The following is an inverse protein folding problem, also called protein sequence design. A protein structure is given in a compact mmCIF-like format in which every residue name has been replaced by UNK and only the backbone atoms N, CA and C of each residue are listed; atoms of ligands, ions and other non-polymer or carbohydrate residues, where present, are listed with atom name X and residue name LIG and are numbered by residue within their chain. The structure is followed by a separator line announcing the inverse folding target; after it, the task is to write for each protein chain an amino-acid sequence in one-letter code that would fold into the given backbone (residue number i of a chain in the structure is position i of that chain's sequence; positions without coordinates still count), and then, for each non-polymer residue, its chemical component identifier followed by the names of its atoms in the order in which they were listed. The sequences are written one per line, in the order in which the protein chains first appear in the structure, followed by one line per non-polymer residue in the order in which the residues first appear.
data_IF_057330218919
#
_entry.id   IF_057330218919
#
_cell.length_a   1.000
_cell.length_b   1.000
_cell.length_c   1.000
_cell.angle_alpha   90.00
_cell.angle_beta   90.00
_cell.angle_gamma   90.00
#
_symmetry.space_group_name_H-M   'P 1'
#
loop_
_entity.id
_entity.type
_entity.pdbx_description
1 polymer ?
#
# COMPACT_ATOMS: atom_id res chain seq x y z
N UNK A 1 5.18 8.44 -27.96
CA UNK A 1 3.97 8.66 -26.84
C UNK A 1 4.36 6.74 -25.91
N UNK A 2 4.50 7.60 -24.73
CA UNK A 2 4.90 6.64 -23.72
C UNK A 2 3.93 5.22 -23.63
N UNK A 3 4.24 3.95 -23.99
CA UNK A 3 4.02 2.44 -24.44
C UNK A 3 4.21 2.11 -22.71
N UNK A 4 3.06 2.00 -21.85
CA UNK A 4 3.30 1.04 -20.86
C UNK A 4 4.16 -0.54 -20.80
N UNK A 5 4.58 -0.37 -20.07
CA UNK A 5 5.41 -1.75 -19.42
C UNK A 5 4.20 -2.99 -18.78
N UNK A 6 4.02 -3.84 -19.40
CA UNK A 6 3.22 -5.04 -18.93
C UNK A 6 4.62 -6.04 -18.60
N UNK A 7 4.63 -6.52 -17.34
CA UNK A 7 5.89 -7.42 -16.59
C UNK A 7 4.66 -8.83 -16.94
N UNK A 8 3.61 -8.98 -16.86
CA UNK A 8 2.41 -9.97 -16.46
C UNK A 8 2.76 -10.51 -17.67
N UNK A 9 2.59 -9.78 -18.80
CA UNK A 9 3.35 -10.73 -20.34
C UNK A 9 4.44 -11.45 -20.67
N UNK A 10 4.02 -12.73 -20.24
CA UNK A 10 5.00 -14.01 -20.50
C UNK A 10 5.90 -13.68 -19.19
N UNK A 11 5.44 -13.16 -17.73
CA UNK A 11 5.98 -13.53 -16.32
C UNK A 11 7.57 -12.89 -16.18
N UNK A 12 8.05 -11.70 -16.99
CA UNK A 12 8.93 -11.14 -17.07
C UNK A 12 9.46 -10.44 -15.31
N UNK A 13 10.08 -10.86 -14.44
CA UNK A 13 10.28 -11.07 -13.18
C UNK A 13 11.57 -11.26 -12.92
N UNK A 14 12.40 -10.25 -11.88
CA UNK A 14 13.71 -10.81 -12.50
C UNK A 14 14.60 -9.72 -12.64
N UNK A 15 16.07 -10.51 -12.16
CA UNK A 15 17.24 -9.25 -12.66
C UNK A 15 17.25 -9.38 -14.18
N UNK A 16 18.25 -8.32 -14.51
CA UNK A 16 18.62 -7.91 -15.65
C UNK A 16 17.70 -7.61 -16.57
N UNK A 17 16.59 -6.84 -16.21
CA UNK A 17 15.17 -6.13 -16.94
C UNK A 17 14.81 -4.97 -16.01
N UNK A 18 14.70 -3.73 -16.70
CA UNK A 18 14.58 -2.67 -15.35
C UNK A 18 12.86 -2.94 -15.09
N UNK A 19 12.76 -2.82 -14.26
CA UNK A 19 11.47 -2.93 -13.40
C UNK A 19 9.86 -2.16 -14.40
N UNK A 20 10.28 -1.06 -14.55
CA UNK A 20 9.60 -0.06 -15.04
C UNK A 20 9.31 -0.13 -16.66
N UNK A 21 10.42 -0.67 -17.47
CA UNK A 21 10.57 -0.34 -18.83
C UNK A 21 10.59 -1.40 -19.63
N UNK A 22 10.86 -2.40 -18.60
CA UNK A 22 11.65 -4.27 -19.34
C UNK A 22 12.81 -3.80 -20.56
N UNK A 23 13.65 -2.85 -20.40
CA UNK A 23 14.46 -3.00 -20.55
C UNK A 23 15.86 -3.41 -20.31
N UNK A 24 17.12 -4.28 -21.16
CA UNK A 24 17.86 -4.93 -20.31
C UNK A 24 18.64 -3.74 -19.56
N UNK A 25 18.79 -4.33 -18.11
CA UNK A 25 19.93 -3.45 -17.51
C UNK A 25 21.10 -4.38 -17.03
N UNK A 26 22.09 -3.88 -16.15
CA UNK A 26 23.02 -4.73 -15.80
C UNK A 26 23.17 -4.95 -14.13
N UNK A 27 23.93 -5.88 -13.90
CA UNK A 27 23.83 -6.32 -12.52
C UNK A 27 24.23 -5.39 -11.47
N UNK A 28 24.44 -4.41 -11.41
CA UNK A 28 24.91 -2.96 -10.62
C UNK A 28 23.69 -2.01 -11.32
N UNK A 29 23.12 -2.29 -11.77
CA UNK A 29 21.79 -1.19 -12.23
C UNK A 29 20.28 -1.87 -11.23
N UNK A 30 20.97 -1.20 -10.17
CA UNK A 30 19.42 -1.74 -9.04
C UNK A 30 19.35 -0.66 -8.10
N UNK A 31 18.38 -0.44 -7.46
CA UNK A 31 17.44 0.63 -6.36
C UNK A 31 17.19 -0.54 -5.29
N UNK A 32 17.21 -0.43 -4.24
CA UNK A 32 16.70 -0.68 -3.01
C UNK A 32 15.47 -0.47 -3.05
N UNK A 33 14.91 -1.73 -2.45
CA UNK A 33 13.22 -1.79 -2.24
C UNK A 33 12.28 -0.82 -1.11
N UNK A 34 12.91 -1.10 0.18
CA UNK A 34 13.23 0.39 0.90
C UNK A 34 14.54 0.85 1.18
N UNK A 35 14.10 2.10 0.90
CA UNK A 35 15.62 2.92 0.87
C UNK A 35 16.31 2.79 1.65
N UNK A 36 17.45 3.89 1.60
CA UNK A 36 19.02 3.48 2.17
C UNK A 36 18.72 4.45 3.75
N UNK A 37 18.15 5.12 3.31
CA UNK A 37 17.94 6.35 4.42
C UNK A 37 16.82 6.18 5.73
N UNK A 38 15.98 4.86 5.30
CA UNK A 38 14.97 4.43 5.78
C UNK A 38 15.01 2.79 6.22
N UNK A 39 16.76 2.48 5.65
CA UNK A 39 17.54 1.14 6.40
C UNK A 39 18.31 1.46 7.28
N UNK A 40 18.46 3.04 7.08
CA UNK A 40 19.67 3.16 8.10
C UNK A 40 19.03 4.07 9.59
N UNK A 41 17.58 4.32 9.06
CA UNK A 41 17.05 5.09 10.51
C UNK A 41 16.63 4.09 11.41
N UNK A 42 16.47 3.37 11.01
CA UNK A 42 15.78 2.43 11.99
C UNK A 42 16.78 0.98 12.07
N UNK A 43 17.85 0.83 11.52
CA UNK A 43 18.59 -0.13 11.77
C UNK A 43 18.18 -1.51 10.64
N UNK A 44 17.52 -1.78 9.81
CA UNK A 44 16.95 -2.42 8.85
C UNK A 44 17.75 -3.49 7.91
N UNK A 45 18.59 -3.10 7.66
CA UNK A 45 19.47 -3.89 6.34
C UNK A 45 19.56 -5.35 6.97
N UNK A 46 20.16 -5.85 7.86
CA UNK A 46 20.07 -7.07 8.57
C UNK A 46 18.98 -7.82 9.00
N UNK A 47 17.82 -7.17 9.05
CA UNK A 47 16.61 -7.94 9.77
C UNK A 47 16.10 -8.75 8.79
N UNK A 48 15.26 -9.32 9.29
CA UNK A 48 14.99 -10.63 8.04
C UNK A 48 13.59 -10.18 7.30
N UNK A 49 13.11 -10.52 6.67
CA UNK A 49 11.60 -10.37 5.81
C UNK A 49 11.12 -11.74 5.35
N UNK A 50 10.16 -12.24 5.99
CA UNK A 50 9.65 -13.15 5.33
C UNK A 50 8.75 -13.16 4.50
N UNK A 51 9.10 -14.26 3.20
CA UNK A 51 8.22 -14.13 2.31
C UNK A 51 6.80 -15.19 2.23
N UNK A 52 6.14 -14.98 1.84
CA UNK A 52 5.09 -16.34 1.50
C UNK A 52 5.27 -17.39 1.19
N UNK A 53 6.59 -18.10 0.54
CA UNK A 53 6.98 -19.82 1.13
C UNK A 53 7.86 -20.09 1.99
N UNK A 54 7.79 -18.99 3.45
CA UNK A 54 8.71 -18.86 4.36
C UNK A 54 9.92 -19.25 4.40
N UNK A 55 10.81 -18.53 2.84
CA UNK A 55 12.06 -17.89 2.97
C UNK A 55 12.34 -16.92 3.33
N UNK A 56 13.25 -16.51 3.60
CA UNK A 56 14.43 -15.56 4.32
C UNK A 56 14.71 -14.85 3.34
N UNK A 57 14.56 -13.00 3.26
CA UNK A 57 15.85 -12.51 2.92
C UNK A 57 15.56 -11.27 4.15
N UNK A 58 16.61 -10.16 3.51
CA UNK A 58 16.76 -9.12 4.70
C UNK A 58 16.44 -8.00 3.71
N UNK A 59 16.07 -6.42 4.31
CA UNK A 59 15.50 -5.42 3.85
C UNK A 59 17.25 -5.31 2.62
N UNK A 60 18.12 -5.30 2.94
CA UNK A 60 19.12 -5.29 2.12
C UNK A 60 19.32 -5.87 0.53
N UNK A 61 18.76 -6.85 0.75
CA UNK A 61 18.92 -8.06 0.24
C UNK A 61 17.75 -7.39 -1.01
N UNK A 62 16.54 -6.90 -0.50
CA UNK A 62 15.47 -6.76 -1.50
C UNK A 62 16.16 -5.56 -2.26
N UNK A 63 16.25 -5.58 -4.10
CA UNK A 63 16.47 -4.61 -4.66
C UNK A 63 16.01 -5.23 -5.71
N UNK A 64 15.24 -3.87 -7.04
CA UNK A 64 14.85 -3.69 -7.87
C UNK A 64 15.67 -3.35 -9.58
N UNK A 65 15.48 -3.85 -10.27
CA UNK A 65 16.66 -3.32 -11.59
C UNK A 65 16.05 -2.57 -12.22
N UNK A 66 16.66 -1.16 -12.11
CA UNK A 66 16.28 0.36 -12.65
C UNK A 66 17.09 0.08 -13.54
N UNK A 67 16.84 1.17 -15.12
CA UNK A 67 17.36 1.89 -15.88
C UNK A 67 18.30 2.69 -15.38
N UNK A 68 19.27 3.15 -15.47
CA UNK A 68 20.00 4.10 -14.89
C UNK A 68 19.18 5.93 -15.47
N UNK A 69 18.76 6.07 -16.69
CA UNK A 69 18.02 6.92 -16.82
C UNK A 69 16.73 7.63 -15.46
N UNK A 70 16.39 6.37 -14.78
CA UNK A 70 15.38 6.61 -13.95
C UNK A 70 15.87 6.87 -12.56
N UNK A 71 17.24 6.46 -12.71
CA UNK A 71 17.42 7.05 -10.81
C UNK A 71 17.16 8.05 -10.31
N UNK A 72 17.97 9.09 -10.89
CA UNK A 72 17.45 10.40 -10.60
C UNK A 72 15.94 10.76 -9.87
N UNK A 73 15.32 10.45 -11.15
CA UNK A 73 13.66 10.39 -10.58
C UNK A 73 13.23 9.61 -9.42
N UNK A 74 13.75 8.04 -9.41
CA UNK A 74 13.40 7.94 -7.78
C UNK A 74 13.91 8.04 -6.52
N UNK A 75 15.17 8.81 -6.56
CA UNK A 75 16.46 9.45 -5.85
C UNK A 75 15.26 10.69 -5.34
N UNK A 76 14.82 11.19 -6.29
CA UNK A 76 13.90 12.54 -6.27
C UNK A 76 12.83 12.37 -5.09
N UNK A 77 12.44 11.11 -5.40
CA UNK A 77 10.76 10.80 -4.75
C UNK A 77 11.09 10.38 -3.12
N UNK A 78 12.75 9.29 -3.13
CA UNK A 78 12.63 9.15 -1.93
C UNK A 78 13.19 10.46 -1.19
N UNK A 79 13.85 11.02 -2.02
CA UNK A 79 14.59 12.35 -0.91
C UNK A 79 13.16 13.29 -0.57
N UNK A 80 12.01 13.79 -1.37
CA UNK A 80 11.01 14.12 -1.40
C UNK A 80 10.55 13.81 0.16
N UNK A 81 10.16 12.30 0.27
CA UNK A 81 9.59 11.39 1.06
C UNK A 81 10.34 11.89 2.25
N UNK A 82 11.27 11.36 2.26
CA UNK A 82 12.76 11.22 3.49
C UNK A 82 11.76 12.84 4.23
N UNK A 83 12.14 13.78 3.43
CA UNK A 83 12.35 15.40 4.16
C UNK A 83 10.83 14.79 4.82
N UNK A 84 9.60 14.62 4.16
CA UNK A 84 8.51 14.99 4.72
C UNK A 84 8.09 13.97 6.30
N UNK A 85 8.95 12.81 6.18
CA UNK A 85 8.78 12.18 7.25
C UNK A 85 9.46 12.25 8.31
N UNK A 86 10.70 13.31 7.69
CA UNK A 86 11.30 13.49 9.26
C UNK A 86 10.91 15.06 9.70
N UNK A 87 9.74 15.35 9.23
CA UNK A 87 9.33 16.58 9.27
C UNK A 87 7.70 16.12 10.11
N UNK A 88 7.50 15.10 10.01
CA UNK A 88 6.18 14.60 10.50
C UNK A 88 5.08 14.37 10.06
N UNK A 89 4.14 13.75 10.60
CA UNK A 89 2.52 13.22 10.05
C UNK A 89 2.25 14.58 9.10
N UNK A 90 1.89 15.66 9.65
CA UNK A 90 1.79 16.47 9.03
C UNK A 90 2.42 17.08 7.17
N UNK A 91 3.30 16.85 7.90
CA UNK A 91 4.00 17.00 6.29
C UNK A 91 4.25 15.84 5.18
N UNK A 92 3.83 14.80 5.29
CA UNK A 92 3.76 14.13 4.97
C UNK A 92 2.17 13.44 4.22
N UNK A 93 0.97 14.28 5.25
CA UNK A 93 -0.38 14.76 4.52
C UNK A 93 -0.03 15.92 3.54
N UNK A 94 0.85 16.77 3.60
CA UNK A 94 0.42 17.91 2.56
C UNK A 94 1.45 17.05 1.25
N UNK A 95 2.22 16.32 1.00
CA UNK A 95 2.36 16.02 0.20
C UNK A 95 1.25 15.26 -1.00
N UNK A 96 1.69 15.45 -2.31
CA UNK A 96 0.98 15.33 -3.30
C UNK A 96 0.18 13.38 -3.36
N UNK A 97 -0.93 12.99 -2.87
CA UNK A 97 -1.26 12.02 -2.85
C UNK A 97 -0.47 10.83 -3.56
N UNK A 98 -0.38 11.08 -5.16
CA UNK A 98 0.49 10.25 -5.70
C UNK A 98 1.48 9.85 -5.54
N UNK A 99 2.05 10.60 -5.03
CA UNK A 99 3.73 10.79 -4.63
C UNK A 99 4.18 9.45 -3.45
N UNK A 100 2.72 10.12 -2.40
CA UNK A 100 3.12 9.05 -1.15
C UNK A 100 2.75 7.76 -1.55
N UNK A 101 1.49 7.34 -2.78
CA UNK A 101 1.12 6.10 -3.21
C UNK A 101 2.26 5.80 -4.22
N UNK A 102 2.74 6.12 -5.32
CA UNK A 102 4.05 5.56 -5.93
C UNK A 102 5.15 5.54 -4.84
N UNK A 103 5.39 5.73 -3.59
CA UNK A 103 6.32 5.34 -3.03
C UNK A 103 6.25 3.83 -2.05
N UNK A 104 4.82 3.73 -2.07
CA UNK A 104 4.61 2.58 -1.51
C UNK A 104 4.57 1.74 -1.97
N UNK A 105 3.61 1.55 -3.48
CA UNK A 105 3.70 1.01 -4.44
C UNK A 105 5.17 0.39 -5.00
N UNK A 106 6.32 1.29 -4.91
CA UNK A 106 7.61 0.69 -5.00
C UNK A 106 8.00 -0.37 -4.34
N UNK A 107 7.84 -0.35 -3.04
CA UNK A 107 7.75 -1.12 -1.68
C UNK A 107 7.51 -2.43 -2.20
N UNK A 108 5.95 -1.99 -1.99
CA UNK A 108 5.04 -3.15 -2.27
C UNK A 108 5.24 -3.94 -3.78
N UNK A 109 5.52 -3.82 -5.07
CA UNK A 109 6.46 -3.74 -6.22
C UNK A 109 7.69 -4.65 -5.90
N UNK A 110 8.19 -4.25 -5.13
CA UNK A 110 9.83 -5.52 -4.93
C UNK A 110 9.57 -6.03 -4.36
N UNK A 111 8.64 -6.24 -2.99
CA UNK A 111 8.42 -7.86 -1.82
C UNK A 111 7.92 -8.33 -2.96
N UNK A 112 6.53 -7.98 -4.03
CA UNK A 112 6.09 -8.90 -4.92
C UNK A 112 7.01 -9.40 -5.79
N UNK A 113 7.97 -8.46 -6.10
CA UNK A 113 8.57 -9.39 -7.59
C UNK A 113 9.53 -10.24 -6.85
N UNK A 114 9.85 -10.00 -5.86
CA UNK A 114 10.85 -11.12 -5.13
C UNK A 114 10.26 -12.30 -4.41
N UNK A 115 9.12 -12.11 -4.22
CA UNK A 115 8.30 -13.89 -4.01
C UNK A 115 7.85 -14.16 -5.57
N UNK A 116 7.56 -13.64 -6.95
CA UNK A 116 7.78 -13.98 -8.12
C UNK A 116 8.56 -15.00 -8.26
N UNK A 117 9.90 -14.13 -8.07
CA UNK A 117 11.12 -14.38 -8.46
C UNK A 117 11.63 -16.01 -7.67
N UNK A 118 10.84 -16.31 -6.27
CA UNK A 118 11.55 -17.30 -5.50
C UNK A 118 10.13 -18.15 -5.96
N UNK A 119 8.99 -18.03 -6.25
CA UNK A 119 7.97 -19.30 -6.75
C UNK A 119 8.13 -19.74 -8.16
N UNK A 120 9.50 -19.43 -8.70
CA UNK A 120 10.51 -20.17 -9.76
C UNK A 120 10.84 -21.54 -9.14
N UNK A 121 11.31 -21.32 -7.92
CA UNK A 121 11.99 -22.42 -6.90
C UNK A 121 11.50 -22.47 -5.65
N UNK A 122 10.44 -22.58 -5.65
CA UNK A 122 9.99 -22.73 -3.98
C UNK A 122 10.45 -23.40 -2.94
N UNK A 123 10.81 -23.33 -1.32
CA UNK A 123 10.99 -24.22 -0.65
C UNK A 123 9.87 -24.75 -0.43
N UNK A 124 8.88 -24.07 -0.31
CA UNK A 124 7.90 -25.08 0.12
C UNK A 124 6.26 -24.72 -1.03
N UNK A 125 6.13 -25.80 -2.21
CA UNK A 125 4.97 -25.39 -3.07
C UNK A 125 3.39 -24.72 -2.50
N UNK A 126 3.35 -23.43 -2.82
CA UNK A 126 2.23 -22.63 -2.39
C UNK A 126 1.32 -23.74 -2.71
N UNK A 127 -0.16 -23.53 -1.74
CA UNK A 127 -1.46 -24.06 -2.32
C UNK A 127 -2.12 -23.92 -3.08
N UNK A 128 -2.24 -22.84 -3.33
CA UNK A 128 -2.23 -21.38 -4.57
C UNK A 128 -1.26 -20.76 -5.26
N UNK A 129 -0.89 -21.22 -6.24
CA UNK A 129 0.85 -20.24 -7.17
C UNK A 129 -0.57 -19.01 -7.53
N UNK A 130 0.15 -17.91 -7.07
CA UNK A 130 -0.02 -16.38 -7.56
C UNK A 130 -0.65 -16.03 -8.70
N UNK A 131 -0.02 -16.87 -9.90
CA UNK A 131 0.01 -17.07 -11.60
C UNK A 131 -1.12 -17.37 -11.49
N UNK A 132 -1.94 -18.33 -11.19
CA UNK A 132 -3.52 -18.95 -11.41
C UNK A 132 -4.35 -18.03 -10.72
N UNK A 133 -4.48 -16.93 -10.22
CA UNK A 133 -5.45 -16.30 -9.86
C UNK A 133 -6.02 -15.02 -11.12
N UNK A 134 -6.68 -15.26 -11.71
CA UNK A 134 -7.13 -14.29 -12.65
C UNK A 134 -7.68 -13.53 -12.37
N UNK A 135 -8.30 -12.88 -11.39
CA UNK A 135 -8.52 -12.09 -10.89
C UNK A 135 -7.69 -11.11 -10.43
N UNK A 136 -6.77 -11.67 -9.32
CA UNK A 136 -6.45 -11.08 -8.82
C UNK A 136 -4.68 -10.42 -9.55
N UNK A 137 -4.53 -11.66 -10.89
CA UNK A 137 -3.76 -10.86 -11.85
C UNK A 137 -4.09 -9.50 -12.92
N UNK A 138 -5.59 -9.31 -13.13
CA UNK A 138 -6.28 -8.34 -13.22
C UNK A 138 -5.94 -7.16 -12.22
N UNK A 139 -6.21 -7.14 -11.21
CA UNK A 139 -5.53 -6.30 -10.18
C UNK A 139 -4.07 -5.88 -10.06
N UNK A 140 -3.13 -6.50 -10.53
CA UNK A 140 -2.09 -6.17 -10.10
C UNK A 140 -1.65 -5.87 -11.72
N UNK A 141 -2.22 -6.19 -12.93
CA UNK A 141 -2.07 -5.10 -14.27
C UNK A 141 -2.56 -3.82 -14.30
N UNK A 142 -3.87 -3.68 -13.42
CA UNK A 142 -3.81 -2.08 -13.13
C UNK A 142 -3.11 -1.48 -12.47
N UNK A 143 -3.04 -2.01 -11.23
CA UNK A 143 -1.52 -1.69 -10.47
C UNK A 143 -0.24 -1.07 -10.82
N UNK A 144 -0.10 -2.57 -12.09
CA UNK A 144 0.91 -1.81 -12.77
C UNK A 144 1.16 -0.84 -13.68
N UNK A 145 -0.06 -0.53 -14.38
CA UNK A 145 0.19 0.40 -15.39
C UNK A 145 -0.08 1.74 -14.33
N UNK A 146 -0.30 2.24 -13.65
CA UNK A 146 -0.49 2.92 -12.49
C UNK A 146 0.51 3.06 -12.00
N UNK A 147 1.48 2.38 -11.53
CA UNK A 147 3.02 2.26 -11.38
C UNK A 147 3.77 2.51 -12.36
N UNK A 148 3.45 3.15 -13.54
CA UNK A 148 4.73 3.59 -14.72
C UNK A 148 4.49 5.20 -14.30
N UNK A 149 3.48 5.52 -14.02
CA UNK A 149 3.81 6.91 -13.30
C UNK A 149 5.14 7.32 -12.98
N UNK A 150 5.88 6.27 -11.93
CA UNK A 150 7.11 6.34 -11.90
C UNK A 150 8.18 6.96 -12.84
N UNK A 151 7.79 6.65 -14.19
CA UNK A 151 8.81 7.03 -15.14
C UNK A 151 8.94 8.54 -16.10
N UNK A 152 8.09 8.70 -15.42
CA UNK A 152 7.25 10.23 -16.14
C UNK A 152 6.47 11.10 -15.50
N UNK A 153 6.66 12.21 -15.76
CA UNK A 153 5.55 13.40 -15.32
C UNK A 153 4.02 12.79 -15.53
N UNK A 154 3.10 12.16 -14.77
CA UNK A 154 1.96 11.72 -14.78
C UNK A 154 1.16 12.52 -14.73
N UNK A 155 0.01 12.72 -15.45
CA UNK A 155 -1.30 13.14 -14.90
C UNK A 155 -2.52 11.79 -14.70
N UNK A 156 -2.89 11.83 -13.10
CA UNK A 156 -4.06 10.72 -13.37
C UNK A 156 -5.21 11.02 -13.70
N UNK A 157 -6.03 11.71 -14.63
CA UNK A 157 -7.06 12.35 -14.78
C UNK A 157 -8.34 12.40 -14.04
N UNK A 158 -8.17 13.34 -12.81
CA UNK A 158 -9.48 13.62 -12.40
C UNK A 158 -9.68 12.08 -11.03
N UNK A 159 -8.65 11.39 -11.04
CA UNK A 159 -8.28 10.81 -9.83
C UNK A 159 -7.20 10.64 -9.20
N UNK A 160 -6.91 10.09 -8.27
CA UNK A 160 -5.71 9.24 -7.25
C UNK A 160 -5.21 7.56 -7.86
N UNK A 161 -4.11 6.85 -8.44
CA UNK A 161 -3.75 5.78 -8.49
C UNK A 161 -4.34 4.68 -7.49
N UNK A 162 -4.59 5.52 -5.99
CA UNK A 162 -5.28 4.85 -5.04
C UNK A 162 -5.39 5.57 -3.94
N UNK A 163 -5.70 5.16 -2.44
CA UNK A 163 -6.31 5.92 -1.32
C UNK A 163 -5.29 5.90 -0.72
N UNK A 164 -4.54 6.58 0.37
CA UNK A 164 -3.74 6.64 0.87
C UNK A 164 -4.20 7.71 2.15
N UNK A 165 -3.44 7.21 3.39
CA UNK A 165 -3.70 7.47 4.57
C UNK A 165 -2.89 7.54 5.61
N UNK A 166 -2.40 8.80 6.18
CA UNK A 166 -1.45 9.28 7.13
C UNK A 166 -2.09 9.21 7.93
N UNK A 167 -1.59 8.51 8.73
CA UNK A 167 -2.11 8.94 10.89
C UNK A 167 -0.98 8.91 11.68
N UNK A 168 -1.50 9.65 12.74
CA UNK A 168 -0.26 9.92 14.01
C UNK A 168 -0.37 8.72 15.24
N UNK A 169 0.39 8.53 15.30
CA UNK A 169 0.46 7.71 16.99
C UNK A 169 0.69 8.43 17.91
N UNK A 170 0.13 8.29 19.31
CA UNK A 170 0.47 9.28 19.99
C UNK A 170 1.79 8.84 20.24
N UNK A 171 2.57 9.89 20.77
CA UNK A 171 4.17 9.34 21.29
C UNK A 171 4.05 8.18 23.00
N UNK A 172 2.95 8.11 23.40
CA UNK A 172 3.10 7.65 24.54
C UNK A 172 3.12 6.35 24.40
N UNK A 173 3.00 5.49 23.18
CA UNK A 173 2.62 4.20 22.30
C UNK A 173 3.54 3.92 21.11
N UNK A 174 4.00 4.81 21.29
CA UNK A 174 4.99 4.76 19.83
C UNK A 174 5.62 3.73 19.62
N UNK A 175 6.14 2.34 20.33
CA UNK A 175 6.68 1.49 20.53
C UNK A 175 5.82 0.26 19.66
N UNK A 176 6.42 -0.42 18.51
CA UNK A 176 8.15 -0.33 17.75
C UNK A 176 7.56 0.62 16.87
N UNK A 177 8.98 1.44 16.62
CA UNK A 177 9.34 2.83 15.97
C UNK A 177 9.34 2.53 14.32
N UNK A 178 9.55 1.43 13.78
CA UNK A 178 9.33 0.28 12.59
C UNK A 178 8.52 -0.62 12.15
N UNK A 179 7.59 -0.79 11.65
CA UNK A 179 6.61 -1.82 11.40
C UNK A 179 5.89 -2.04 9.68
N UNK A 180 6.14 -2.35 8.79
CA UNK A 180 5.17 -2.64 8.10
C UNK A 180 4.07 -3.98 7.81
N UNK A 181 3.29 -3.63 7.05
CA UNK A 181 2.23 -4.88 7.16
C UNK A 181 1.89 -4.98 5.04
N UNK A 182 1.80 -6.19 4.54
CA UNK A 182 1.90 -5.47 3.24
C UNK A 182 0.63 -7.11 2.93
N UNK A 183 -0.79 -6.88 2.20
CA UNK A 183 -1.50 -8.26 1.78
C UNK A 183 -1.68 -8.03 0.13
N UNK A 184 -1.17 -9.29 -0.37
CA UNK A 184 -1.21 -9.21 -1.94
C UNK A 184 -2.72 -9.51 -2.37
N UNK A 185 -3.66 -9.86 -1.64
CA UNK A 185 -4.97 -10.63 -1.87
C UNK A 185 -5.59 -8.75 -2.47
N UNK A 186 -5.69 -8.05 -1.16
CA UNK A 186 -6.64 -6.93 -1.09
C UNK A 186 -5.64 -5.71 -1.69
N UNK A 187 -4.27 -6.02 -2.28
CA UNK A 187 -3.43 -4.91 -2.29
C UNK A 187 -3.20 -3.66 -1.32
N UNK A 188 -3.02 -4.10 -0.14
CA UNK A 188 -2.98 -3.21 0.83
C UNK A 188 -1.49 -2.84 1.35
N UNK A 189 -1.06 -1.90 1.68
CA UNK A 189 0.27 -2.01 2.17
C UNK A 189 0.20 -1.06 3.34
N UNK A 190 0.86 -0.66 4.15
CA UNK A 190 1.36 -0.21 5.52
C UNK A 190 2.77 0.32 6.08
N UNK A 191 3.18 1.48 6.69
CA UNK A 191 4.09 1.53 6.71
C UNK A 191 4.34 2.46 7.97
N UNK A 192 4.89 2.09 9.39
CA UNK A 192 4.81 3.19 10.26
C UNK A 192 6.42 3.59 10.58
N UNK A 193 6.83 4.33 10.52
CA UNK A 193 7.80 5.76 10.97
C UNK A 193 7.92 6.11 11.98
N UNK A 194 8.86 6.24 12.73
CA UNK A 194 8.53 6.74 14.40
C UNK A 194 6.52 6.05 14.99
N UNK A 195 6.21 8.25 14.84
CA UNK A 195 4.91 8.51 15.12
C UNK A 195 3.82 8.35 13.78
N UNK A 196 4.54 8.67 12.85
CA UNK A 196 3.68 8.21 11.72
C UNK A 196 3.26 6.76 10.85
N UNK A 197 2.30 6.77 10.61
CA UNK A 197 1.92 5.23 9.83
C UNK A 197 1.27 6.14 8.56
N UNK A 198 1.93 5.29 7.61
CA UNK A 198 1.24 5.41 6.03
C UNK A 198 0.37 4.48 5.72
N UNK A 199 -1.07 4.14 5.19
CA UNK A 199 -1.69 3.14 4.80
C UNK A 199 -1.91 3.40 3.26
N UNK A 200 -1.60 2.76 2.26
CA UNK A 200 -1.68 2.55 0.95
C UNK A 200 -2.77 1.45 0.46
N UNK A 201 -3.50 1.97 -0.34
CA UNK A 201 -4.81 1.15 -0.82
C UNK A 201 -3.94 1.26 -2.34
N UNK A 202 -3.83 0.22 -2.88
CA UNK A 202 -3.13 -0.11 -4.45
C UNK A 202 -3.34 0.08 -5.87
N UNK A 203 -4.60 -0.21 -5.73
CA UNK A 203 -5.68 -0.04 -6.74
C UNK A 203 -7.24 0.21 -6.18
N UNK A 204 -7.95 1.38 -5.85
CA UNK A 204 -9.06 1.42 -5.82
C UNK A 204 -9.48 3.40 -6.61
N UNK A 205 -8.27 3.71 -6.96
CA UNK A 205 -8.85 4.92 -7.88
C UNK A 205 -9.09 6.06 -6.96
N UNK A 206 -8.96 5.75 -5.88
CA UNK A 206 -9.79 6.84 -4.58
C UNK A 206 -10.93 6.93 -4.03
N UNK A 207 -11.80 5.48 -4.62
CA UNK A 207 -12.78 5.24 -3.88
C UNK A 207 -12.84 4.56 -2.34
N UNK A 208 -12.06 4.26 -1.80
CA UNK A 208 -11.59 3.72 -0.36
C UNK A 208 -11.78 5.18 0.26
N UNK A 209 -10.67 6.16 0.30
CA UNK A 209 -10.65 7.39 0.77
C UNK A 209 -12.29 8.21 0.89
N UNK A 210 -12.59 8.06 -0.55
CA UNK A 210 -14.06 8.45 -0.17
C UNK A 210 -14.77 7.54 0.75
N UNK A 211 -15.08 6.61 0.42
CA UNK A 211 -15.89 6.13 1.53
C UNK A 211 -15.55 5.57 2.88
N UNK A 212 -13.82 5.92 3.48
CA UNK A 212 -13.63 6.12 4.59
C UNK A 212 -13.41 7.88 4.91
N UNK A 213 -13.96 8.78 4.18
CA UNK A 213 -13.05 9.82 4.62
C UNK A 213 -13.95 10.27 5.71
N UNK A 214 -15.21 9.96 6.56
CA UNK A 214 -15.79 10.71 7.81
C UNK A 214 -14.10 9.72 9.00
N UNK A 215 -14.32 8.61 8.40
CA UNK A 215 -13.54 7.82 9.72
C UNK A 215 -11.98 8.30 9.55
N UNK A 216 -11.45 8.64 8.61
CA UNK A 216 -10.27 9.24 8.39
C UNK A 216 -10.30 11.12 8.61
N UNK A 217 -10.89 11.42 8.73
CA UNK A 217 -10.98 12.89 9.48
C UNK A 217 -11.44 12.46 10.86
N UNK A 218 -11.60 11.86 11.45
CA UNK A 218 -11.66 11.89 12.70
C UNK A 218 -10.53 10.84 13.63
N UNK A 219 -9.89 10.53 12.58
CA UNK A 219 -8.32 9.71 13.13
C UNK A 219 -7.62 10.92 12.60
N UNK A 220 -8.27 12.01 12.31
CA UNK A 220 -6.82 13.27 12.19
C UNK A 220 -6.39 13.12 13.69
N UNK A 221 -5.76 12.77 14.21
CA UNK A 221 -5.42 13.11 16.19
C UNK A 221 -4.14 11.91 16.42
N UNK A 222 -3.78 11.92 17.39
CA UNK A 222 -2.87 10.90 17.87
C UNK A 222 -4.08 9.76 18.72
N UNK A 223 -3.50 8.64 17.69
CA UNK A 223 -3.99 7.24 18.06
C UNK A 223 -3.39 6.56 18.61
N UNK A 224 -3.81 5.48 19.53
CA UNK A 224 -3.57 4.46 19.96
C UNK A 224 -2.89 3.46 19.27
N UNK A 225 -1.90 2.31 19.08
CA UNK A 225 -1.60 1.88 18.77
C UNK A 225 -2.48 0.27 18.30
N UNK A 226 -3.27 0.61 18.69
CA UNK A 226 -4.62 -0.38 18.83
C UNK A 226 -5.87 -0.15 17.75
N UNK A 227 -5.91 1.98 17.83
CA UNK A 227 -6.89 2.18 17.11
C UNK A 227 -6.46 2.25 15.62
N UNK A 228 -5.29 2.37 15.26
CA UNK A 228 -4.56 2.45 13.97
C UNK A 228 -4.78 1.16 13.48
N UNK A 229 -4.76 0.12 14.25
CA UNK A 229 -4.95 -1.58 14.00
C UNK A 229 -6.20 -1.36 13.53
N UNK A 230 -7.35 -0.79 14.14
CA UNK A 230 -8.82 -0.90 13.79
C UNK A 230 -9.01 -0.09 12.24
N UNK A 231 -8.36 1.19 12.11
CA UNK A 231 -8.03 2.22 11.25
C UNK A 231 -7.84 0.71 9.92
N UNK A 232 -6.30 0.50 9.85
CA UNK A 232 -5.90 -0.82 9.14
C UNK A 232 -6.92 -1.59 8.67
N UNK A 233 -7.90 -2.49 9.76
CA UNK A 233 -8.73 -3.59 9.77
C UNK A 233 -9.80 -3.06 8.86
N UNK A 234 -10.62 -1.46 9.45
CA UNK A 234 -11.61 -0.90 7.95
C UNK A 234 -10.96 -0.88 6.87
N UNK A 235 -9.42 -0.07 6.52
CA UNK A 235 -9.29 0.03 5.11
C UNK A 235 -9.02 -1.78 4.51
N UNK A 236 -8.18 -2.66 5.19
CA UNK A 236 -8.43 -3.74 4.62
C UNK A 236 -9.30 -4.50 3.98
N UNK A 237 -10.44 -4.34 5.21
CA UNK A 237 -11.51 -4.93 5.06
C UNK A 237 -12.47 -3.85 3.90
N UNK A 238 -12.31 -2.93 3.75
CA UNK A 238 -12.74 -1.72 2.70
C UNK A 238 -12.16 -2.34 1.14
N UNK A 239 -10.83 -2.34 0.98
CA UNK A 239 -10.02 -3.38 -0.27
C UNK A 239 -11.07 -4.28 -0.69
N UNK A 240 -10.95 -5.45 0.57
CA UNK A 240 -11.35 -6.57 0.19
C UNK A 240 -13.18 -6.64 -0.26
N UNK A 241 -13.87 -5.38 0.04
CA UNK A 241 -15.33 -5.30 -0.16
C UNK A 241 -15.22 -4.92 -1.69
N UNK A 242 -14.09 -3.75 -1.99
CA UNK A 242 -13.99 -3.94 -3.33
C UNK A 242 -14.02 -4.70 -4.50
N UNK A 243 -15.17 -4.08 -5.26
CA UNK A 243 -15.21 -5.33 -6.80
C UNK A 243 -14.75 -4.99 -8.11
N UNK A 244 -14.96 -3.65 -8.24
CA UNK A 244 -14.40 -2.74 -8.87
C UNK A 244 -13.11 -3.04 -9.37
N UNK A 245 -12.52 -3.26 -10.84
CA UNK A 245 -11.02 -3.15 -11.14
C UNK A 245 -11.16 -2.46 -12.00
N UNK A 246 -10.27 -0.98 -11.99
CA UNK A 246 -10.18 -0.12 -13.12
C UNK A 246 -9.71 -0.37 -13.88
N UNK A 247 -10.39 -0.10 -15.59
CA UNK A 247 -9.37 0.12 -16.48
C UNK A 247 -8.77 0.83 -16.63
N UNK A 248 -7.52 0.87 -17.11
CA UNK A 248 -6.31 1.96 -17.20
C UNK A 248 -5.96 2.37 -17.98
N UNK A 249 -6.16 3.38 -19.12
CA UNK A 249 -6.05 4.17 -20.36
C UNK A 249 -4.99 5.18 -20.64
N UNK A 250 -3.70 4.49 -21.25
CA UNK A 250 -2.75 5.54 -21.34
C UNK A 250 -3.08 6.43 -22.87
N UNK A 251 -3.45 7.60 -22.79
CA UNK A 251 -3.49 9.09 -23.39
C UNK A 251 -1.88 9.97 -23.71
N UNK A 252 -2.36 10.32 -24.63
CA UNK A 252 -1.05 11.75 -25.15
C UNK A 252 -1.42 13.02 -24.24
N UNK A 253 -0.71 13.51 -23.47
CA UNK A 253 -1.07 14.89 -23.38
C UNK A 253 -1.71 16.25 -23.75
N UNK A 254 -3.00 17.20 -23.60
CA UNK A 254 -3.67 17.64 -24.64
C UNK A 254 -3.32 18.77 -24.23
N UNK A 255 -4.27 20.61 -24.65
CA UNK A 255 -3.69 21.41 -24.20
C UNK A 255 -4.80 21.40 -22.70
N UNK A 256 -5.18 20.90 -22.44
CA UNK A 256 -6.33 21.28 -21.23
C UNK A 256 -5.53 20.65 -20.40
N UNK A 257 -4.03 19.65 -20.11
CA UNK A 257 -3.79 18.75 -19.22
C UNK A 257 -2.57 19.59 -18.68
N UNK A 258 -2.47 19.35 -17.63
CA UNK A 258 -1.12 20.12 -16.70
C UNK A 258 0.24 20.21 -17.61
N UNK A 259 0.85 21.55 -17.38
CA UNK A 259 1.87 21.80 -18.31
C UNK A 259 3.14 20.86 -17.99
N UNK A 260 3.97 20.30 -18.80
CA UNK A 260 4.95 19.62 -18.24
C UNK A 260 4.68 17.96 -18.38
N UNK A 261 3.29 17.59 -18.14
CA UNK A 261 2.55 16.19 -18.38
C UNK A 261 3.45 15.78 -19.82
N UNK A 262 3.73 14.39 -19.29
CA UNK A 262 4.34 13.39 -20.42
C UNK A 262 3.44 12.10 -20.53
N UNK A 263 2.60 11.84 -20.24
CA UNK A 263 1.43 10.60 -19.83
C UNK A 263 0.36 10.90 -18.84
N UNK A 264 -0.47 10.71 -18.98
CA UNK A 264 -2.02 11.05 -18.63
C UNK A 264 -2.84 9.48 -19.30
N UNK A 265 -2.93 9.11 -17.75
CA UNK A 265 -3.75 7.52 -17.26
C UNK A 265 -5.47 8.24 -16.86
N UNK A 266 -6.04 7.61 -18.18
CA UNK A 266 -7.80 7.71 -17.46
C UNK A 266 -7.69 6.37 -17.31
N UNK A 267 -8.67 6.77 -16.40
CA UNK A 267 -9.32 5.37 -15.56
C UNK A 267 -10.89 5.27 -15.95
N UNK A 268 -11.26 3.88 -16.33
CA UNK A 268 -13.09 3.70 -16.27
C UNK A 268 -13.02 2.22 -15.26
N UNK A 269 -14.50 2.57 -14.86
CA UNK A 269 -14.77 1.66 -13.96
C UNK A 269 -16.88 0.95 -14.56
N UNK A 270 -16.53 -0.06 -15.18
CA UNK A 270 -17.64 -0.33 -15.23
C UNK A 270 -18.75 -0.54 -14.77
N UNK A 271 -19.70 0.69 -14.24
CA UNK A 271 -20.43 0.59 -13.17
C UNK A 271 -22.05 0.66 -13.43
N UNK A 272 -22.20 0.12 -14.94
CA UNK A 272 -23.38 0.17 -15.66
C UNK A 272 -24.36 -1.09 -14.95
N UNK A 273 -23.71 -1.92 -14.59
CA UNK A 273 -23.96 -3.67 -13.72
C UNK A 273 -23.41 -3.70 -12.56
N UNK A 274 -22.57 -3.04 -12.27
CA UNK A 274 -21.66 -3.95 -10.99
C UNK A 274 -21.61 -2.71 -9.77
N UNK A 275 -21.91 -3.45 -8.45
CA UNK A 275 -21.87 -2.38 -7.28
C UNK A 275 -20.64 -2.42 -7.22
N UNK A 276 -19.85 -1.34 -6.77
CA UNK A 276 -18.23 -0.44 -6.31
C UNK A 276 -17.98 -1.33 -5.14
N UNK A 277 -18.54 -1.35 -4.36
CA UNK A 277 -18.75 -2.79 -3.15
C UNK A 277 -19.66 -3.57 -3.12
N UNK A 278 -18.95 -4.75 -2.50
CA UNK A 278 -20.02 -5.31 -1.66
C UNK A 278 -20.44 -5.10 -0.68
N UNK A 279 -21.63 -5.49 -0.46
CA UNK A 279 -22.09 -5.15 1.54
C UNK A 279 -21.23 -5.10 2.43
N UNK A 280 -21.00 -4.65 3.24
CA UNK A 280 -20.51 -4.33 4.60
C UNK A 280 -21.14 -5.60 5.37
N UNK A 281 -20.56 -6.79 5.93
CA UNK A 281 -20.64 -8.19 6.42
C UNK A 281 -19.68 -7.62 7.79
N UNK A 282 -20.76 -7.56 8.93
CA UNK A 282 -19.88 -7.72 10.29
C UNK A 282 -18.75 -8.65 10.74
N UNK A 283 -19.67 -9.82 10.21
CA UNK A 283 -18.33 -11.04 10.53
C UNK A 283 -17.46 -11.09 9.62
N UNK A 284 -17.19 -10.65 8.71
CA UNK A 284 -15.90 -10.39 7.85
C UNK A 284 -15.55 -9.47 8.27
N UNK A 285 -15.66 -8.26 8.70
CA UNK A 285 -14.84 -7.00 9.23
C UNK A 285 -14.14 -7.79 10.58
N UNK A 286 -14.96 -8.48 11.44
CA UNK A 286 -14.72 -8.87 12.56
C UNK A 286 -13.12 -9.99 12.99
N UNK A 287 -13.69 -10.77 11.66
CA UNK A 287 -12.11 -11.44 11.23
C UNK A 287 -11.28 -11.02 10.69
N UNK A 288 -11.11 -9.67 10.14
CA UNK A 288 -10.46 -8.86 9.82
C UNK A 288 -9.79 -7.93 10.97
N UNK A 289 -10.24 -7.98 11.53
CA UNK A 289 -9.47 -7.25 13.28
C UNK A 289 -8.59 -8.13 14.17
N UNK A 290 -9.91 -9.43 13.90
CA UNK A 290 -9.00 -11.20 14.73
C UNK A 290 -7.26 -10.60 14.40
N UNK A 291 -6.90 -10.73 12.94
CA UNK A 291 -5.77 -10.70 12.71
C UNK A 291 -4.47 -9.81 12.91
N UNK A 292 -5.38 -8.29 12.96
CA UNK A 292 -4.31 -7.10 13.27
C UNK A 292 -4.83 -6.68 14.89
N UNK A 293 -5.27 -7.35 15.44
CA UNK A 293 -5.46 -7.10 17.06
C UNK A 293 -4.49 -7.99 18.36
N UNK A 294 -3.94 -8.88 17.69
CA UNK A 294 -3.68 -10.36 18.63
C UNK A 294 -2.36 -9.94 19.63
N UNK A 295 -1.84 -9.01 19.30
CA UNK A 295 -0.75 -8.00 20.34
C UNK A 295 -1.38 -7.36 21.48
N UNK A 296 -2.68 -7.46 21.44
CA UNK A 296 -3.22 -6.81 22.72
C UNK A 296 -4.34 -7.69 23.36
N UNK A 297 -3.88 -9.36 23.12
CA UNK A 297 -4.83 -9.97 23.20
C UNK A 297 -6.53 -9.86 22.97
N UNK A 298 -7.07 -9.17 21.90
CA UNK A 298 -8.45 -9.19 21.56
C UNK A 298 -8.58 -10.12 21.04
N UNK A 299 -9.64 -10.88 20.91
CA UNK A 299 -9.63 -12.13 20.04
C UNK A 299 -10.97 -11.80 19.26
N UNK A 300 -11.84 -12.91 18.92
CA UNK A 300 -12.70 -12.81 18.05
C UNK A 300 -13.95 -13.06 18.57
N UNK A 301 -14.13 -13.32 19.83
CA UNK A 301 -15.22 -13.44 20.99
C UNK A 301 -15.56 -12.18 22.03
N UNK A 302 -14.11 -11.23 21.70
CA UNK A 302 -14.31 -10.09 22.38
C UNK A 302 -15.12 -8.59 21.30
N UNK A 303 -14.64 -9.20 20.24
CA UNK A 303 -14.77 -8.21 19.33
C UNK A 303 -16.10 -8.49 18.58
N UNK A 304 -16.68 -9.80 18.69
CA UNK A 304 -18.22 -10.57 18.62
C UNK A 304 -19.66 -10.07 19.60
N UNK A 305 -18.55 -9.80 20.92
CA UNK A 305 -19.65 -10.21 21.51
C UNK A 305 -21.01 -9.12 21.55
N UNK A 306 -21.16 -8.49 20.76
CA UNK A 306 -22.49 -8.15 19.91
C UNK A 306 -22.40 -7.72 18.15
N UNK A 307 -22.66 -9.17 17.51
CA UNK A 307 -22.13 -9.90 16.23
C UNK A 307 -23.23 -7.94 15.51
N UNK A 308 -23.64 -7.09 15.60
CA UNK A 308 -23.93 -6.33 15.23
C UNK A 308 -23.99 -5.17 15.06
N UNK A 309 -22.66 -4.91 16.11
CA UNK A 309 -21.70 -4.16 16.38
C UNK A 309 -20.35 -4.38 16.91
N UNK A 310 -19.72 -5.11 15.75
CA UNK A 310 -18.55 -5.43 16.34
C UNK A 310 -17.72 -4.40 17.21
N UNK A 311 -16.39 -4.74 17.89
CA UNK A 311 -15.98 -3.67 18.99
C UNK A 311 -15.36 -2.79 18.18
N UNK A 312 -15.28 -1.56 19.10
CA UNK A 312 -14.19 -0.59 18.68
C UNK A 312 -13.73 0.73 19.71
N UNK A 313 -12.54 0.57 18.82
CA UNK A 313 -11.48 1.74 19.83
C UNK A 313 -11.80 2.72 19.40
N UNK A 314 -11.92 3.12 17.89
CA UNK A 314 -11.81 4.19 17.33
C UNK A 314 -13.17 5.11 18.10
N UNK A 315 -14.27 4.32 17.80
CA UNK A 315 -15.48 5.02 18.68
C UNK A 315 -15.99 4.10 19.91
N UNK A 316 -16.32 4.98 20.82
CA UNK A 316 -17.57 4.39 22.13
C UNK A 316 -18.83 3.92 21.49
N UNK A 317 -19.36 3.72 22.47
CA UNK A 317 -20.84 2.59 22.57
C UNK A 317 -21.52 3.47 21.79
N UNK A 318 -21.82 5.20 21.82
CA UNK A 318 -22.54 5.84 21.60
C UNK A 318 -22.39 6.77 20.30
N UNK A 319 -21.31 5.81 19.41
CA UNK A 319 -20.93 6.51 18.17
C UNK A 319 -19.35 7.64 18.11
N UNK A 320 -19.10 7.64 19.50
CA UNK A 320 -18.41 9.48 19.82
C UNK A 320 -17.23 8.84 19.72
N UNK A 321 -15.76 9.53 19.04
CA UNK A 321 -14.14 9.34 18.51
C UNK A 321 -14.23 9.11 20.32
N UNK A 322 -13.14 8.24 20.50
CA UNK A 322 -12.15 7.77 21.86
C UNK A 322 -10.99 8.70 21.57
N UNK A 323 -10.17 9.31 22.70
CA UNK A 323 -9.14 9.49 22.52
C UNK A 323 -7.86 8.39 22.94
N UNK A 324 -6.50 8.54 22.28
CA UNK A 324 -5.99 7.20 22.87
C UNK A 324 -5.73 6.70 24.28
N UNK A 325 -5.81 7.75 25.10
CA UNK A 325 -5.96 7.27 26.45
C UNK A 325 -7.02 6.20 27.12
N UNK A 326 -8.51 6.67 26.88
CA UNK A 326 -9.50 6.18 27.05
C UNK A 326 -9.82 4.81 25.85
N UNK A 327 -8.77 4.73 24.92
CA UNK A 327 -8.61 3.35 24.27
C UNK A 327 -7.80 2.41 25.21
N UNK A 328 -6.97 3.11 25.53
CA UNK A 328 -5.48 2.27 27.15
C UNK A 328 -5.95 1.64 27.71
N UNK A 329 -7.33 2.27 28.18
CA UNK A 329 -7.86 1.46 29.50
C UNK A 329 -8.58 -0.09 29.07
N UNK A 330 -8.96 -0.40 28.00
CA UNK A 330 -9.26 -1.79 27.49
C UNK A 330 -8.33 -2.60 27.33
N UNK A 331 -7.04 -2.00 27.10
CA UNK A 331 -5.90 -3.26 27.04
C UNK A 331 -5.24 -3.27 28.42
#
# INVERSE_FOLDING_TARGET
MITLYDPFEGMQFGPGRCFLTGQPVGPADTIPVFADWLTAAYGLAERPIYLLDQSQTTYAALRLPLAPALHARLAELEAEVQAAALAGPAALRALPPARLWQWLSKMFYGIFAAELVQQQEPLIKPQYPLAENVHLLQRFRAFFQLLQGLRVPTDYADFVPGSVFVLEVDPAYEAPAFEYDDDLNTLVFSIKMGNAVVVGTLVDIGFISQAMRQVYHDAQRPLHPVQVAEFKARAYYAAYLLAAVPDIYPRRPGPLDPPGTELVLDALVDDVTATIFNPWDNLGYAHTLTGLWPRWGIGEERILANPFQPMSLLYNAEGRVQSAAEAAVWL
#
